data_IF_528353309282
#
_entry.id   IF_528353309282
#
_cell.length_a   1.000
_cell.length_b   1.000
_cell.length_c   1.000
_cell.angle_alpha   90.00
_cell.angle_beta   90.00
_cell.angle_gamma   90.00
#
_symmetry.space_group_name_H-M   'P 1'
#
loop_
_entity.id
_entity.type
_entity.pdbx_description
1 polymer ?
#
# COMPACT_ATOMS: atom_id res chain seq x y z
N UNK A 1 16.26 16.74 13.75
CA UNK A 1 16.52 16.25 11.82
C UNK A 1 16.87 14.99 12.04
N UNK A 2 17.48 14.35 12.96
CA UNK A 2 17.67 12.42 13.36
C UNK A 2 15.53 12.19 13.59
N UNK A 3 14.80 12.44 14.38
CA UNK A 3 14.02 12.11 14.51
C UNK A 3 13.00 11.76 13.17
N UNK A 4 13.51 12.84 12.41
CA UNK A 4 12.86 12.94 10.83
C UNK A 4 12.90 12.11 9.85
N UNK A 5 14.47 12.16 10.11
CA UNK A 5 14.90 10.52 8.82
C UNK A 5 14.84 9.06 9.14
N UNK A 6 14.60 9.02 10.80
CA UNK A 6 14.19 8.04 11.11
C UNK A 6 12.16 7.51 10.72
N UNK A 7 11.99 8.67 10.97
CA UNK A 7 10.30 8.32 10.86
C UNK A 7 10.11 8.51 9.01
N UNK A 8 10.75 8.92 8.41
CA UNK A 8 10.86 8.74 6.66
C UNK A 8 11.37 7.19 6.39
N UNK A 9 12.46 6.54 7.17
CA UNK A 9 12.93 5.67 7.07
C UNK A 9 11.63 4.24 7.16
N UNK A 10 11.13 4.46 8.21
CA UNK A 10 9.93 3.61 8.55
C UNK A 10 8.96 3.86 7.87
N UNK A 11 8.13 4.95 7.25
CA UNK A 11 7.33 5.41 6.37
C UNK A 11 7.59 4.46 5.12
N UNK A 12 9.41 4.95 4.65
CA UNK A 12 9.19 3.90 3.26
C UNK A 12 9.64 2.38 3.79
N UNK A 13 9.67 1.81 4.90
CA UNK A 13 10.03 0.51 5.41
C UNK A 13 8.59 -0.11 4.71
N UNK A 14 7.50 0.59 5.36
CA UNK A 14 6.08 0.49 5.25
C UNK A 14 5.42 0.29 4.18
N UNK A 15 5.86 1.34 3.39
CA UNK A 15 5.49 1.35 1.63
C UNK A 15 6.09 0.49 1.35
N UNK A 16 7.01 0.03 1.21
CA UNK A 16 7.83 -1.23 0.78
C UNK A 16 7.14 -2.61 1.25
N UNK A 17 6.84 -2.57 2.39
CA UNK A 17 6.32 -3.96 2.48
C UNK A 17 4.29 -3.81 1.96
N UNK A 18 4.05 -2.88 2.08
CA UNK A 18 2.61 -2.69 1.33
C UNK A 18 2.56 -3.04 -0.08
N UNK A 19 4.05 -2.63 -0.87
CA UNK A 19 3.18 -2.38 -2.40
C UNK A 19 4.14 -4.13 -2.49
N UNK A 20 4.71 -4.87 -1.56
CA UNK A 20 4.88 -6.90 -2.18
C UNK A 20 3.94 -6.96 -1.66
N UNK A 21 3.06 -6.61 -0.27
CA UNK A 21 1.38 -7.30 -0.55
C UNK A 21 0.94 -7.29 -1.54
N UNK A 22 0.74 -5.89 -1.86
CA UNK A 22 -0.31 -5.32 -3.36
C UNK A 22 0.06 -6.25 -4.27
N UNK A 23 1.26 -6.81 -4.43
CA UNK A 23 1.97 -7.07 -5.97
C UNK A 23 1.36 -8.84 -5.90
N UNK A 24 1.17 -9.53 -4.52
CA UNK A 24 0.64 -10.92 -4.18
C UNK A 24 -0.24 -10.98 -4.12
N UNK A 25 -1.06 -9.80 -3.52
CA UNK A 25 -2.59 -10.12 -3.26
C UNK A 25 -3.51 -9.76 -4.89
N UNK A 26 -2.67 -8.93 -5.69
CA UNK A 26 -3.31 -9.08 -6.93
C UNK A 26 -2.84 -9.29 -8.35
N UNK A 27 -1.60 -10.50 -8.19
CA UNK A 27 -1.62 -11.82 -8.61
C UNK A 27 -2.57 -13.03 -8.37
N UNK A 28 -2.55 -12.79 -7.10
CA UNK A 28 -3.32 -14.23 -6.48
C UNK A 28 -5.27 -13.61 -7.22
N UNK A 29 -5.39 -12.39 -7.02
CA UNK A 29 -6.79 -12.47 -7.03
C UNK A 29 -6.85 -12.42 -8.84
N UNK A 30 -6.06 -12.40 -9.58
CA UNK A 30 -5.91 -12.72 -11.10
C UNK A 30 -6.33 -14.09 -11.30
N UNK A 31 -4.86 -14.77 -11.09
CA UNK A 31 -5.11 -16.68 -11.02
C UNK A 31 -6.88 -17.04 -10.28
N UNK A 32 -7.53 -16.28 -9.32
CA UNK A 32 -8.35 -16.50 -8.89
C UNK A 32 -9.79 -16.31 -9.81
N UNK A 33 -9.54 -15.35 -10.60
CA UNK A 33 -10.41 -15.01 -11.79
C UNK A 33 -10.42 -15.98 -12.56
N UNK A 34 -8.67 -15.87 -13.38
CA UNK A 34 -8.99 -16.99 -14.54
C UNK A 34 -8.95 -18.64 -14.00
N UNK A 35 -8.77 -19.15 -12.63
CA UNK A 35 -9.76 -20.61 -12.21
C UNK A 35 -11.31 -20.43 -11.96
N UNK A 36 -12.25 -18.99 -11.76
CA UNK A 36 -13.37 -18.73 -11.97
C UNK A 36 -13.84 -18.99 -10.80
N UNK A 37 -12.82 -18.85 -9.47
CA UNK A 37 -13.62 -18.23 -8.41
C UNK A 37 -14.28 -16.91 -7.68
N UNK A 38 -14.67 -16.21 -8.77
CA UNK A 38 -15.26 -15.24 -8.67
C UNK A 38 -15.27 -14.18 -7.01
N UNK A 39 -15.85 -15.27 -6.31
CA UNK A 39 -16.42 -14.83 -5.25
C UNK A 39 -14.87 -14.93 -4.03
N UNK A 40 -13.86 -15.62 -4.30
CA UNK A 40 -12.85 -15.26 -3.45
C UNK A 40 -11.86 -13.96 -4.32
N UNK A 41 -12.00 -13.86 -5.30
CA UNK A 41 -11.72 -13.35 -6.39
C UNK A 41 -12.03 -11.74 -5.59
N UNK A 42 -13.17 -11.39 -5.14
CA UNK A 42 -14.07 -10.47 -5.21
C UNK A 42 -13.31 -10.18 -3.50
N UNK A 43 -13.64 -11.24 -3.15
CA UNK A 43 -13.40 -10.55 -1.00
C UNK A 43 -11.51 -10.35 -0.96
N UNK A 44 -10.82 -10.64 -2.39
CA UNK A 44 -9.06 -9.72 -2.17
C UNK A 44 -9.08 -8.73 -2.49
N UNK A 45 -10.21 -8.62 -4.23
CA UNK A 45 -10.08 -7.12 -4.37
C UNK A 45 -10.36 -5.94 -3.26
N UNK A 46 -11.01 -5.92 -2.25
CA UNK A 46 -11.29 -5.27 -1.01
C UNK A 46 -9.85 -4.47 -0.65
N UNK A 47 -9.20 -5.71 -0.21
CA UNK A 47 -7.89 -5.87 0.49
C UNK A 47 -6.99 -5.20 -0.48
N UNK A 48 -6.96 -5.21 -2.00
CA UNK A 48 -5.80 -4.83 -3.00
C UNK A 48 -6.23 -3.53 -3.30
N UNK A 49 -7.97 -2.77 -2.69
CA UNK A 49 -8.14 -1.64 -3.08
C UNK A 49 -7.41 -0.92 -2.25
N UNK A 50 -7.40 -1.21 -0.78
CA UNK A 50 -7.20 -0.71 0.28
C UNK A 50 -5.69 -0.57 0.31
N UNK A 51 -4.61 -1.80 -0.44
CA UNK A 51 -3.22 -1.36 -0.28
C UNK A 51 -3.27 -0.12 -1.18
N UNK A 52 -3.43 -0.42 -2.28
CA UNK A 52 -3.52 0.50 -3.43
C UNK A 52 -3.51 2.38 -2.71
N UNK A 53 -4.99 2.61 -2.24
CA UNK A 53 -4.73 3.93 -1.44
C UNK A 53 -3.66 4.03 -0.16
N UNK A 54 -3.45 3.16 0.47
CA UNK A 54 -2.04 3.05 1.40
C UNK A 54 -1.04 4.09 0.89
N UNK A 55 -0.21 3.88 -0.23
CA UNK A 55 0.56 4.55 -1.25
C UNK A 55 0.35 6.06 -1.51
N UNK A 56 -0.72 6.44 -1.72
CA UNK A 56 -1.64 7.56 -1.75
C UNK A 56 -1.18 8.78 -0.48
N UNK A 57 -1.59 8.08 0.76
CA UNK A 57 -1.63 8.17 2.21
C UNK A 57 0.13 8.69 2.89
N UNK A 58 0.96 7.71 2.55
CA UNK A 58 2.27 8.06 2.65
C UNK A 58 2.83 8.91 2.19
N UNK A 59 2.31 9.02 0.07
CA UNK A 59 3.23 10.38 0.10
C UNK A 59 2.14 11.29 0.47
N UNK A 60 1.37 11.73 1.00
CA UNK A 60 0.92 13.01 1.32
C UNK A 60 1.38 13.05 3.22
N UNK A 61 1.49 12.43 3.92
CA UNK A 61 2.54 11.69 4.82
C UNK A 61 3.95 12.47 4.99
N UNK A 62 4.20 12.65 3.99
CA UNK A 62 6.05 12.54 3.54
C UNK A 62 5.63 14.10 3.23
N UNK A 63 4.36 14.50 2.37
CA UNK A 63 4.76 15.87 2.13
C UNK A 63 4.57 16.79 3.33
N UNK A 64 4.04 16.64 4.06
CA UNK A 64 3.35 17.48 5.56
C UNK A 64 4.57 17.33 6.43
N UNK A 65 5.88 16.31 6.05
CA UNK A 65 6.54 17.33 7.06
C UNK A 65 7.84 17.98 6.06
N UNK A 66 7.64 17.85 4.90
CA UNK A 66 8.70 19.44 3.97
C UNK A 66 8.27 20.57 4.26
N UNK A 67 6.36 20.74 4.21
CA UNK A 67 5.99 21.37 4.21
C UNK A 67 5.03 22.17 5.32
N UNK A 68 5.21 22.34 6.42
CA UNK A 68 4.50 21.74 8.16
C UNK A 68 3.20 23.33 8.02
N UNK A 69 3.48 24.56 7.07
CA UNK A 69 2.30 25.12 7.21
C UNK A 69 1.34 25.04 6.22
N UNK A 70 0.45 23.86 5.57
CA UNK A 70 -0.61 23.32 5.49
C UNK A 70 -1.17 23.12 6.48
#
# INVERSE_FOLDING_TARGET
MENRDEWANQLEEAEGKIAEAYAILAALRQELKDAGKKQDANAIGEAVERLARYGRLFQDIRASWDDPDQ
#
